data_IF_844427075302
#
_entry.id   IF_844427075302
#
_cell.length_a   1.000
_cell.length_b   1.000
_cell.length_c   1.000
_cell.angle_alpha   90.00
_cell.angle_beta   90.00
_cell.angle_gamma   90.00
#
_symmetry.space_group_name_H-M   'P 1'
#
loop_
_entity.id
_entity.type
_entity.pdbx_description
1 polymer ?
#
# COMPACT_ATOMS: atom_id res chain seq x y z
N UNK A 1 -3.73 33.89 44.98
CA UNK A 1 -2.46 34.87 43.73
C UNK A 1 -3.47 33.50 42.41
N UNK A 2 -4.29 34.68 41.67
CA UNK A 2 -5.17 33.89 40.49
C UNK A 2 -4.17 33.64 39.55
N UNK A 3 -4.96 32.39 38.61
CA UNK A 3 -4.51 32.41 37.53
C UNK A 3 -5.40 32.82 36.72
N UNK A 4 -4.59 33.74 35.70
CA UNK A 4 -5.27 34.12 34.31
C UNK A 4 -5.07 33.87 33.22
N UNK A 5 -6.15 32.82 33.27
CA UNK A 5 -6.45 32.25 31.77
C UNK A 5 -6.82 33.48 30.79
N UNK A 6 -5.75 33.29 29.31
CA UNK A 6 -6.15 34.43 28.63
C UNK A 6 -6.70 33.68 27.47
N UNK A 7 -7.85 34.38 27.47
CA UNK A 7 -9.17 34.25 26.37
C UNK A 7 -8.56 33.73 24.97
N UNK A 8 -8.93 32.61 23.98
CA UNK A 8 -8.50 32.07 22.96
C UNK A 8 -9.67 33.06 22.70
N UNK A 9 -8.77 33.85 21.17
CA UNK A 9 -9.56 34.53 20.32
C UNK A 9 -10.68 33.88 19.46
N UNK A 10 -11.73 33.80 19.40
CA UNK A 10 -12.62 34.01 18.30
C UNK A 10 -12.19 33.84 16.99
N UNK A 11 -11.79 32.99 15.65
CA UNK A 11 -11.58 33.04 14.70
C UNK A 11 -13.05 33.66 13.95
N UNK A 12 -12.68 34.55 13.35
CA UNK A 12 -13.71 35.39 12.22
C UNK A 12 -13.79 34.02 11.18
N UNK A 13 -14.76 33.45 11.05
CA UNK A 13 -15.44 33.13 9.76
C UNK A 13 -15.08 33.92 8.55
N UNK A 14 -13.99 33.52 8.29
CA UNK A 14 -13.86 34.57 6.28
C UNK A 14 -14.79 33.61 5.25
N UNK A 15 -15.02 34.23 5.05
CA UNK A 15 -16.38 33.41 3.45
C UNK A 15 -15.36 33.36 2.16
N UNK A 16 -14.90 31.66 2.07
CA UNK A 16 -14.19 31.40 0.66
C UNK A 16 -15.36 31.06 -0.35
N UNK A 17 -15.29 32.06 -1.09
CA UNK A 17 -16.34 31.73 -2.33
C UNK A 17 -15.42 31.25 -3.45
N UNK A 18 -15.86 29.57 -3.60
CA UNK A 18 -15.33 29.01 -4.71
C UNK A 18 -16.46 29.55 -5.98
N UNK A 19 -15.52 30.06 -7.07
CA UNK A 19 -16.54 30.28 -8.24
C UNK A 19 -16.22 28.57 -8.80
N UNK A 20 -17.52 28.21 -9.05
CA UNK A 20 -17.78 27.11 -10.12
C UNK A 20 -17.39 27.59 -11.91
N UNK A 21 -16.36 26.65 -12.46
CA UNK A 21 -16.09 27.50 -13.84
C UNK A 21 -17.35 25.95 -14.20
N UNK A 22 -18.52 25.95 -14.88
CA UNK A 22 -19.14 25.65 -15.33
C UNK A 22 -18.67 25.55 -17.29
N UNK A 23 -17.68 24.01 -17.29
CA UNK A 23 -17.45 23.80 -18.85
C UNK A 23 -18.46 23.16 -19.65
N UNK A 24 -19.70 24.03 -19.97
CA UNK A 24 -20.40 24.06 -21.03
C UNK A 24 -19.85 23.44 -22.37
N UNK A 25 -19.86 21.98 -22.66
CA UNK A 25 -19.32 21.32 -23.86
C UNK A 25 -19.35 22.49 -25.52
N UNK A 26 -17.94 22.77 -25.93
CA UNK A 26 -18.04 22.98 -27.11
C UNK A 26 -16.49 23.16 -27.63
N UNK A 27 -15.91 22.65 -28.47
CA UNK A 27 -14.47 22.50 -29.05
C UNK A 27 -14.17 24.04 -28.92
N UNK A 28 -13.22 24.50 -27.95
CA UNK A 28 -12.07 25.82 -27.88
C UNK A 28 -11.00 25.05 -27.70
N UNK A 29 -10.10 25.73 -28.50
CA UNK A 29 -8.83 25.64 -28.63
C UNK A 29 -8.38 26.03 -26.78
N UNK A 30 -7.50 25.16 -26.64
CA UNK A 30 -7.11 26.10 -24.62
C UNK A 30 -6.23 26.86 -24.97
N UNK A 31 -6.98 27.88 -24.25
CA UNK A 31 -6.46 29.14 -23.66
C UNK A 31 -5.30 29.05 -23.04
N UNK A 32 -4.68 29.82 -22.57
CA UNK A 32 -3.18 29.69 -21.46
C UNK A 32 -4.24 29.78 -20.38
N UNK A 33 -4.27 28.29 -19.96
CA UNK A 33 -4.71 27.97 -18.65
C UNK A 33 -3.87 28.17 -17.54
N UNK A 34 -2.55 28.44 -17.27
CA UNK A 34 -2.05 28.43 -15.52
C UNK A 34 -2.17 29.56 -15.25
N UNK A 35 -3.28 30.92 -15.84
CA UNK A 35 -2.96 31.93 -15.01
C UNK A 35 -4.45 31.76 -14.18
N UNK A 36 -5.69 31.20 -14.94
CA UNK A 36 -6.71 31.22 -14.53
C UNK A 36 -6.66 31.08 -13.53
N UNK A 37 -7.67 31.85 -12.37
CA UNK A 37 -7.88 31.71 -11.05
C UNK A 37 -8.69 30.80 -10.42
N UNK A 38 -8.85 29.81 -9.52
CA UNK A 38 -9.42 28.65 -9.27
C UNK A 38 -9.88 29.05 -7.43
N UNK A 39 -9.05 29.66 -7.09
CA UNK A 39 -9.74 30.31 -5.60
C UNK A 39 -8.81 31.22 -5.55
N UNK A 40 -9.72 32.35 -5.24
CA UNK A 40 -9.40 33.57 -4.94
C UNK A 40 -9.52 33.72 -3.14
N UNK A 41 -8.90 34.63 -2.44
CA UNK A 41 -8.80 35.03 -1.27
C UNK A 41 -7.64 35.83 -0.68
N UNK A 42 -7.92 36.27 0.78
CA UNK A 42 -6.50 37.06 1.60
C UNK A 42 -5.37 37.13 1.28
N UNK A 43 -4.59 36.07 0.66
CA UNK A 43 -3.21 35.51 0.73
C UNK A 43 -2.93 35.64 -0.53
N UNK A 44 -3.80 36.81 -2.09
CA UNK A 44 -3.63 35.91 -3.22
C UNK A 44 -4.65 34.98 -3.84
N UNK A 45 -4.31 34.71 -5.12
CA UNK A 45 -5.06 33.47 -5.94
C UNK A 45 -4.65 32.36 -5.94
N UNK A 46 -5.10 31.59 -5.51
CA UNK A 46 -4.99 30.22 -6.81
C UNK A 46 -4.82 29.84 -7.73
N UNK A 47 -4.03 29.90 -8.69
CA UNK A 47 -4.54 29.54 -10.41
C UNK A 47 -4.24 28.18 -10.54
N UNK A 48 -4.58 27.87 -11.64
CA UNK A 48 -5.54 26.48 -12.31
C UNK A 48 -3.82 25.61 -12.58
N UNK A 49 -2.52 26.54 -12.90
CA UNK A 49 -1.37 26.10 -13.40
C UNK A 49 -0.93 25.24 -11.61
N UNK A 50 -0.85 26.42 -10.96
CA UNK A 50 -0.69 25.45 -9.62
C UNK A 50 -1.29 24.54 -9.08
N UNK A 51 -2.61 24.33 -9.55
CA UNK A 51 -3.60 23.13 -8.54
C UNK A 51 -2.94 22.30 -9.87
N UNK A 52 -3.18 22.41 -11.11
CA UNK A 52 -2.59 21.13 -11.78
C UNK A 52 -1.25 20.71 -11.23
N UNK A 53 -0.12 21.60 -11.01
CA UNK A 53 0.98 20.66 -10.73
C UNK A 53 0.93 20.37 -9.67
N UNK A 54 0.32 20.00 -8.48
CA UNK A 54 -0.57 19.88 -7.37
C UNK A 54 -0.96 18.13 -7.73
N UNK A 55 -2.02 18.47 -8.41
CA UNK A 55 -2.94 17.07 -9.31
C UNK A 55 -1.79 16.21 -9.67
N UNK A 56 -0.68 16.78 -10.29
CA UNK A 56 0.48 15.53 -11.61
C UNK A 56 0.99 15.10 -10.15
N UNK A 57 1.63 15.69 -8.69
CA UNK A 57 2.67 15.40 -7.77
C UNK A 57 1.50 14.27 -6.73
N UNK A 58 -0.22 14.69 -6.48
CA UNK A 58 -0.76 13.51 -6.13
C UNK A 58 -1.48 12.30 -6.42
N UNK A 59 -2.05 12.84 -7.85
CA UNK A 59 -2.89 11.93 -8.74
C UNK A 59 -1.98 11.09 -9.45
N UNK A 60 -2.22 9.73 -9.52
CA UNK A 60 -1.66 8.73 -10.34
C UNK A 60 -2.28 9.32 -11.87
N UNK A 61 -1.04 8.77 -13.15
CA UNK A 61 -1.67 9.44 -14.28
C UNK A 61 -2.57 9.22 -14.98
N UNK A 62 -3.21 7.43 -14.89
CA UNK A 62 -4.28 7.24 -15.18
C UNK A 62 -5.97 7.73 -14.27
N UNK A 63 -5.38 8.08 -13.39
CA UNK A 63 -6.20 8.71 -12.50
C UNK A 63 -6.73 10.09 -12.49
N UNK A 64 -6.05 11.01 -13.05
CA UNK A 64 -5.80 11.87 -13.13
C UNK A 64 -7.44 12.28 -13.75
N UNK A 65 -8.03 11.63 -15.23
CA UNK A 65 -9.28 12.07 -15.75
C UNK A 65 -10.62 12.32 -14.92
N UNK A 66 -10.58 11.15 -14.05
CA UNK A 66 -11.44 10.96 -12.92
C UNK A 66 -11.60 11.86 -12.46
N UNK A 67 -10.14 12.11 -11.46
CA UNK A 67 -9.82 13.62 -10.39
C UNK A 67 -10.97 14.86 -10.99
N UNK A 68 -10.55 15.16 -12.27
CA UNK A 68 -10.85 16.40 -12.83
C UNK A 68 -12.48 16.12 -13.34
N UNK A 69 -12.93 15.28 -13.94
CA UNK A 69 -14.35 14.73 -13.65
C UNK A 69 -15.14 14.95 -12.32
N UNK A 70 -14.70 14.94 -11.50
CA UNK A 70 -15.60 15.15 -9.77
C UNK A 70 -14.99 16.68 -9.58
N UNK A 71 -16.30 17.22 -9.51
CA UNK A 71 -16.27 18.93 -9.29
C UNK A 71 -15.80 18.97 -7.41
N UNK A 72 -16.19 17.72 -6.82
CA UNK A 72 -16.13 17.66 -5.34
C UNK A 72 -14.72 17.17 -4.68
N UNK A 73 -13.78 16.57 -5.59
CA UNK A 73 -12.78 15.85 -5.32
C UNK A 73 -11.65 17.30 -5.68
N UNK A 74 -11.73 17.95 -7.15
CA UNK A 74 -11.14 19.17 -7.60
C UNK A 74 -11.57 20.43 -6.59
N UNK A 75 -12.59 20.89 -5.99
CA UNK A 75 -12.97 21.59 -4.87
C UNK A 75 -12.78 21.19 -3.54
N UNK A 76 -12.48 19.91 -2.78
CA UNK A 76 -11.71 19.84 -1.63
C UNK A 76 -10.05 20.07 -2.04
N UNK A 77 -9.40 19.28 -3.12
CA UNK A 77 -7.74 19.49 -2.68
C UNK A 77 -7.78 21.33 -3.36
N UNK A 78 -8.52 22.36 -3.90
CA UNK A 78 -7.98 23.75 -4.24
C UNK A 78 -8.21 24.34 -2.73
N UNK A 79 -9.19 23.37 -2.19
CA UNK A 79 -9.97 24.62 -0.79
C UNK A 79 -8.33 24.03 0.26
N UNK A 80 -7.63 22.51 0.24
CA UNK A 80 -6.74 22.56 1.13
C UNK A 80 -5.58 22.83 0.78
N UNK A 81 -5.34 23.31 -0.31
CA UNK A 81 -4.21 23.75 -1.07
C UNK A 81 -4.08 25.23 -0.74
N UNK A 82 -5.31 26.39 -0.84
CA UNK A 82 -5.16 27.66 -0.28
C UNK A 82 -5.51 27.33 0.79
N UNK A 83 -5.41 26.94 1.99
CA UNK A 83 -6.03 26.65 3.25
C UNK A 83 -4.17 26.52 4.15
N UNK A 84 -3.51 25.76 3.27
CA UNK A 84 -1.76 25.63 3.50
C UNK A 84 -1.38 27.16 3.16
N UNK A 85 -2.03 27.45 2.27
CA UNK A 85 -1.05 29.02 1.89
C UNK A 85 -1.78 29.73 2.58
N UNK A 86 -2.68 29.94 3.32
CA UNK A 86 -3.07 31.28 4.54
C UNK A 86 -2.29 30.52 5.73
N UNK A 87 -2.56 29.71 5.93
CA UNK A 87 -1.40 29.22 7.29
C UNK A 87 0.15 29.79 6.75
N UNK A 88 0.94 29.65 6.14
CA UNK A 88 1.82 29.55 5.37
C UNK A 88 2.29 31.14 5.86
N UNK A 89 1.32 31.94 5.37
CA UNK A 89 1.33 33.49 5.23
C UNK A 89 1.22 34.00 6.97
N UNK A 90 0.31 32.79 7.82
CA UNK A 90 0.56 33.84 9.00
C UNK A 90 2.04 33.20 9.78
N UNK A 91 2.05 32.30 9.34
CA UNK A 91 3.29 31.79 9.70
C UNK A 91 5.04 32.89 9.59
N UNK A 92 4.65 33.57 8.27
CA UNK A 92 5.36 34.88 7.80
C UNK A 92 5.33 35.91 8.59
N UNK A 93 4.03 36.23 9.08
CA UNK A 93 3.34 36.99 9.61
C UNK A 93 4.22 37.01 11.21
N UNK A 94 4.80 35.23 11.76
CA UNK A 94 5.11 35.60 12.88
C UNK A 94 6.68 35.39 12.69
N UNK A 95 7.19 35.51 11.33
CA UNK A 95 8.46 36.09 11.41
C UNK A 95 9.03 34.18 11.71
N UNK A 96 8.51 33.14 11.51
CA UNK A 96 8.73 31.90 11.64
C UNK A 96 10.05 31.20 10.51
N UNK A 97 9.84 31.72 9.24
CA UNK A 97 10.57 31.85 8.01
C UNK A 97 12.17 32.91 8.49
N UNK A 98 12.31 33.37 9.57
CA UNK A 98 12.96 34.22 9.69
C UNK A 98 14.04 33.85 10.94
N UNK A 99 13.49 33.09 12.03
CA UNK A 99 13.87 32.09 12.64
C UNK A 99 15.54 31.24 12.21
N UNK A 100 16.17 30.70 13.43
CA UNK A 100 17.24 29.71 12.78
C UNK A 100 16.58 28.76 12.35
N UNK A 101 15.51 28.16 13.07
CA UNK A 101 15.01 26.84 12.87
C UNK A 101 14.05 27.24 11.52
N UNK A 102 13.37 28.03 11.75
CA UNK A 102 12.39 28.15 9.94
C UNK A 102 13.46 28.42 8.78
N UNK A 103 14.89 29.37 8.75
CA UNK A 103 15.49 29.41 8.02
C UNK A 103 16.80 27.68 7.47
N UNK A 104 16.38 27.37 8.71
CA UNK A 104 17.20 25.70 8.39
C UNK A 104 16.03 24.74 7.42
N UNK A 105 14.67 24.82 7.88
CA UNK A 105 14.01 24.09 7.43
C UNK A 105 13.50 24.31 6.24
N UNK A 106 13.79 25.84 5.85
CA UNK A 106 13.53 26.52 4.37
C UNK A 106 14.51 25.74 3.19
N UNK A 107 15.60 25.53 4.08
CA UNK A 107 16.98 25.48 3.37
C UNK A 107 17.02 23.65 2.85
N UNK A 108 16.50 22.83 3.77
CA UNK A 108 16.59 21.32 3.79
C UNK A 108 15.61 21.14 3.05
N UNK A 109 14.22 21.90 3.25
CA UNK A 109 12.80 21.45 2.34
C UNK A 109 13.69 21.55 0.56
N UNK A 110 14.13 23.20 0.05
CA UNK A 110 14.50 23.25 -0.99
C UNK A 110 15.05 22.20 -1.50
N UNK A 111 16.15 21.72 -1.24
CA UNK A 111 17.26 21.19 -1.38
C UNK A 111 16.63 19.55 -1.25
N UNK A 112 15.97 19.31 -0.76
CA UNK A 112 15.39 18.02 -0.60
C UNK A 112 14.86 18.10 -2.43
N UNK A 113 13.24 19.13 -2.07
CA UNK A 113 13.14 19.24 -3.32
C UNK A 113 13.77 18.98 -4.75
N UNK A 114 14.98 20.17 -4.65
CA UNK A 114 15.63 19.97 -5.77
C UNK A 114 16.40 18.80 -6.07
N UNK A 115 17.06 17.92 -5.34
CA UNK A 115 17.68 16.89 -5.45
C UNK A 115 16.30 15.64 -6.32
N UNK A 116 15.00 15.86 -5.61
CA UNK A 116 13.82 14.92 -6.27
C UNK A 116 13.82 15.19 -7.42
N UNK A 117 13.75 16.44 -7.37
CA UNK A 117 13.39 16.56 -9.16
C UNK A 117 14.41 16.30 -10.00
N UNK A 118 15.30 16.66 -9.69
CA UNK A 118 17.01 16.25 -10.45
C UNK A 118 17.06 14.90 -10.93
N UNK A 119 16.52 13.80 -10.30
CA UNK A 119 15.92 12.23 -9.72
C UNK A 119 14.99 12.08 -10.75
N UNK A 120 14.32 12.31 -11.00
CA UNK A 120 13.22 12.57 -11.78
C UNK A 120 13.41 12.80 -13.11
N UNK A 121 13.53 13.73 -13.14
CA UNK A 121 14.75 14.41 -14.49
C UNK A 121 15.69 13.01 -15.18
N UNK A 122 16.41 13.38 -14.41
CA UNK A 122 17.08 12.07 -14.54
C UNK A 122 16.49 10.32 -15.27
N UNK A 123 16.12 10.07 -14.19
CA UNK A 123 14.85 8.81 -14.38
C UNK A 123 14.37 8.97 -15.79
N UNK A 124 14.04 9.79 -15.80
CA UNK A 124 12.84 9.77 -17.46
C UNK A 124 14.06 10.46 -18.26
N UNK A 125 14.96 11.03 -18.36
CA UNK A 125 15.81 10.73 -19.53
C UNK A 125 16.71 9.51 -19.88
N UNK A 126 16.52 8.98 -18.76
CA UNK A 126 17.77 7.26 -19.16
C UNK A 126 16.49 6.19 -19.25
N UNK A 127 15.55 6.52 -19.19
CA UNK A 127 14.28 5.57 -19.48
C UNK A 127 14.40 4.69 -20.53
N UNK A 128 14.75 3.62 -20.41
CA UNK A 128 14.72 3.14 -21.00
C UNK A 128 13.63 2.38 -22.19
N UNK A 129 13.45 2.49 -23.66
CA UNK A 129 12.45 2.61 -24.33
C UNK A 129 11.66 1.33 -24.33
N UNK A 130 10.60 1.46 -24.62
CA UNK A 130 9.79 0.04 -24.22
C UNK A 130 9.62 -0.90 -24.58
N UNK A 131 10.30 -0.93 -25.98
CA UNK A 131 11.35 -2.01 -26.55
C UNK A 131 12.76 -2.53 -26.04
N UNK A 132 13.10 -1.57 -25.30
CA UNK A 132 14.07 -2.11 -24.31
C UNK A 132 14.07 -2.68 -23.30
N UNK A 133 12.81 -2.26 -22.59
CA UNK A 133 12.28 -3.01 -21.58
C UNK A 133 11.69 -4.12 -21.90
N UNK A 134 10.96 -4.43 -23.21
CA UNK A 134 10.29 -5.35 -23.48
C UNK A 134 11.29 -7.07 -23.69
N UNK A 135 12.47 -6.30 -24.41
CA UNK A 135 13.75 -7.24 -24.83
C UNK A 135 14.53 -7.42 -23.16
N UNK A 136 14.20 -6.58 -22.23
CA UNK A 136 15.08 -7.27 -21.15
C UNK A 136 13.96 -8.24 -20.56
N UNK A 137 12.75 -7.52 -20.17
CA UNK A 137 12.41 -8.88 -19.73
C UNK A 137 11.75 -10.18 -20.65
N UNK A 138 12.02 -10.00 -21.65
CA UNK A 138 12.09 -11.23 -22.12
C UNK A 138 13.58 -12.31 -22.17
N UNK A 139 14.81 -11.46 -22.27
CA UNK A 139 15.90 -12.14 -21.87
C UNK A 139 15.89 -12.60 -19.84
N UNK A 140 15.42 -12.10 -19.19
CA UNK A 140 15.49 -12.30 -18.17
C UNK A 140 14.95 -13.73 -18.23
N UNK A 141 13.16 -13.70 -18.75
CA UNK A 141 12.76 -14.84 -18.76
C UNK A 141 12.80 -16.22 -18.96
N UNK A 142 13.63 -15.89 -19.90
CA UNK A 142 14.08 -17.11 -21.09
C UNK A 142 14.83 -17.34 -19.94
N UNK A 143 16.34 -16.91 -19.44
CA UNK A 143 17.63 -17.07 -18.64
C UNK A 143 17.01 -17.62 -17.45
N UNK A 144 16.27 -17.39 -17.33
CA UNK A 144 15.17 -17.81 -15.44
C UNK A 144 14.27 -18.27 -15.87
N UNK A 145 13.88 -19.22 -16.03
CA UNK A 145 12.34 -19.63 -16.40
C UNK A 145 11.72 -20.38 -15.23
N UNK A 146 12.36 -20.96 -14.50
CA UNK A 146 12.57 -21.47 -13.15
C UNK A 146 11.68 -20.39 -12.44
N UNK A 147 11.79 -18.95 -12.09
CA UNK A 147 11.44 -17.91 -11.63
C UNK A 147 10.37 -17.33 -11.68
N UNK A 148 9.61 -17.94 -13.09
CA UNK A 148 8.54 -17.50 -13.49
C UNK A 148 7.71 -18.88 -14.09
N UNK A 149 7.97 -20.23 -12.77
CA UNK A 149 6.81 -21.17 -12.73
C UNK A 149 6.22 -21.22 -11.58
N UNK A 150 4.74 -21.60 -11.46
CA UNK A 150 4.20 -22.07 -10.73
C UNK A 150 4.82 -23.09 -9.59
N UNK A 151 5.88 -23.13 -8.30
CA UNK A 151 6.09 -24.23 -7.79
C UNK A 151 5.21 -25.38 -7.64
N UNK A 152 4.93 -26.62 -8.05
CA UNK A 152 4.46 -28.21 -7.14
C UNK A 152 3.73 -27.83 -5.38
N UNK A 153 2.09 -27.81 -5.32
CA UNK A 153 1.99 -27.40 -4.78
C UNK A 153 1.04 -28.70 -4.12
N UNK A 154 1.16 -28.92 -2.75
CA UNK A 154 -0.21 -30.20 -2.52
C UNK A 154 -1.06 -29.58 -1.41
N UNK A 155 -2.33 -30.09 -1.41
CA UNK A 155 -3.21 -29.62 0.19
C UNK A 155 -3.54 -31.07 0.68
N UNK A 156 -2.85 -30.97 1.80
CA UNK A 156 -3.08 -32.33 2.99
C UNK A 156 -3.20 -32.18 4.01
N UNK A 157 -4.09 -33.18 4.58
CA UNK A 157 -4.49 -33.54 6.02
C UNK A 157 -3.92 -34.62 6.40
N UNK A 158 -4.18 -34.39 7.88
CA UNK A 158 -2.83 -35.12 8.95
C UNK A 158 -3.31 -35.05 10.21
N UNK A 159 -2.60 -36.29 10.83
CA UNK A 159 -3.43 -37.08 12.31
C UNK A 159 -1.97 -37.03 12.66
N UNK A 160 -1.65 -36.45 13.37
CA UNK A 160 -0.39 -36.67 14.59
C UNK A 160 -1.01 -37.09 15.49
N UNK A 161 0.14 -37.93 16.04
CA UNK A 161 -0.04 -38.90 16.99
C UNK A 161 1.10 -38.30 18.24
N UNK A 162 1.46 -37.58 19.10
CA UNK A 162 2.13 -37.48 20.00
C UNK A 162 3.28 -39.18 20.63
N UNK A 163 4.74 -38.81 20.36
CA UNK A 163 5.30 -39.39 21.11
C UNK A 163 5.93 -38.75 22.16
N UNK A 164 6.30 -39.53 23.37
CA UNK A 164 7.19 -39.54 24.60
C UNK A 164 8.38 -38.65 23.98
N UNK A 165 8.79 -37.56 24.79
CA UNK A 165 10.62 -36.72 24.44
C UNK A 165 11.32 -37.95 24.90
N UNK A 166 11.10 -38.62 25.25
CA UNK A 166 12.43 -40.10 25.46
C UNK A 166 11.91 -40.75 24.66
N UNK A 167 10.95 -41.24 23.49
CA UNK A 167 10.88 -42.06 22.69
C UNK A 167 10.50 -43.44 23.54
N UNK A 168 9.50 -43.48 25.07
CA UNK A 168 9.20 -44.56 25.32
C UNK A 168 8.72 -45.49 24.86
N UNK A 169 7.67 -44.62 24.40
CA UNK A 169 6.25 -45.13 23.87
C UNK A 169 6.02 -45.13 22.36
N UNK A 170 7.08 -44.80 21.79
CA UNK A 170 7.10 -44.52 20.49
C UNK A 170 6.41 -46.08 19.76
N UNK A 171 6.71 -47.55 20.50
CA UNK A 171 6.77 -48.51 19.68
C UNK A 171 4.78 -48.58 19.69
N UNK A 172 4.35 -48.24 20.68
CA UNK A 172 2.88 -48.18 21.21
C UNK A 172 1.88 -47.28 20.53
N UNK A 173 2.74 -46.03 19.65
CA UNK A 173 2.32 -44.81 19.30
C UNK A 173 1.82 -45.13 17.63
N UNK A 174 3.36 -46.01 17.07
CA UNK A 174 3.26 -46.72 16.11
C UNK A 174 1.72 -47.97 15.91
N UNK A 175 1.77 -48.47 16.57
CA UNK A 175 0.74 -49.08 16.69
C UNK A 175 -0.51 -48.86 16.65
N UNK A 176 -0.68 -47.65 17.38
CA UNK A 176 -1.89 -46.79 17.16
C UNK A 176 -2.22 -45.99 15.45
N UNK A 177 -1.12 -45.71 15.31
CA UNK A 177 -1.31 -45.10 14.11
C UNK A 177 -1.71 -46.38 12.52
N UNK A 178 -1.18 -47.38 12.97
CA UNK A 178 -1.30 -48.39 12.31
C UNK A 178 -2.56 -48.76 12.18
N UNK A 179 -3.49 -48.99 13.27
CA UNK A 179 -4.51 -49.09 14.21
C UNK A 179 -5.75 -47.80 12.89
N UNK A 180 -5.46 -46.83 13.46
CA UNK A 180 -6.19 -45.72 12.27
C UNK A 180 -5.99 -45.96 11.15
N UNK A 181 -4.70 -46.54 10.92
CA UNK A 181 -4.61 -46.31 8.79
C UNK A 181 -5.27 -47.21 8.30
N UNK A 182 -5.62 -48.43 9.28
CA UNK A 182 -6.51 -49.53 9.22
C UNK A 182 -7.79 -48.87 9.37
N UNK A 183 -8.14 -48.52 9.90
CA UNK A 183 -9.90 -47.73 9.91
C UNK A 183 -10.47 -47.24 8.44
N UNK A 184 -8.88 -45.83 8.46
CA UNK A 184 -9.55 -45.44 7.28
C UNK A 184 -9.41 -45.88 5.71
N UNK A 185 -8.30 -47.14 5.93
CA UNK A 185 -8.39 -47.92 4.28
C UNK A 185 -9.43 -48.73 4.40
N UNK A 186 -10.86 -48.58 5.59
CA UNK A 186 -11.54 -49.35 5.79
C UNK A 186 -12.81 -48.15 5.14
N UNK A 187 -12.84 -47.38 5.38
CA UNK A 187 -13.34 -46.14 5.04
C UNK A 187 -14.31 -45.00 6.25
N UNK A 188 -13.45 -45.71 7.40
CA UNK A 188 -13.45 -44.18 8.43
C UNK A 188 -13.57 -42.75 7.95
N UNK A 189 -13.97 -41.62 8.14
CA UNK A 189 -14.16 -40.52 7.69
C UNK A 189 -12.52 -40.00 8.51
N UNK A 190 -11.84 -39.57 7.74
CA UNK A 190 -10.37 -38.58 8.10
C UNK A 190 -10.50 -37.62 8.60
N UNK A 191 -11.87 -36.96 8.59
CA UNK A 191 -12.24 -35.27 9.33
C UNK A 191 -12.52 -35.47 10.79
N UNK A 192 -13.27 -36.49 11.10
CA UNK A 192 -13.45 -36.94 12.30
C UNK A 192 -12.60 -37.45 13.00
N UNK A 193 -12.02 -38.76 12.27
CA UNK A 193 -10.55 -38.98 13.50
C UNK A 193 -9.50 -37.99 13.60
N UNK A 194 -9.04 -37.40 13.16
CA UNK A 194 -8.18 -36.20 12.99
C UNK A 194 -8.57 -35.07 13.99
N UNK A 195 -9.87 -34.38 13.88
CA UNK A 195 -10.69 -33.51 15.30
C UNK A 195 -10.75 -34.69 16.70
N UNK A 196 -10.41 -36.06 16.72
CA UNK A 196 -11.03 -36.59 18.00
C UNK A 196 -9.46 -37.32 18.16
N UNK A 197 -8.57 -37.41 16.95
CA UNK A 197 -7.35 -38.40 17.57
C UNK A 197 -6.19 -37.59 17.56
N UNK A 198 -5.94 -36.51 16.55
CA UNK A 198 -4.90 -35.50 16.50
C UNK A 198 -4.32 -34.65 17.93
N UNK A 199 -3.31 -34.83 17.90
CA UNK A 199 -2.49 -34.14 18.81
C UNK A 199 -2.32 -33.15 18.15
N UNK A 200 -2.29 -32.46 16.90
CA UNK A 200 -1.88 -31.27 16.44
C UNK A 200 -2.63 -30.41 16.59
N UNK A 201 -2.30 -29.20 17.56
CA UNK A 201 -2.92 -28.25 18.08
C UNK A 201 -3.15 -27.48 16.98
N UNK A 202 -2.52 -27.23 15.30
CA UNK A 202 -2.36 -26.28 14.52
C UNK A 202 -3.47 -26.57 13.51
N UNK A 203 -3.89 -27.86 13.38
CA UNK A 203 -4.63 -28.39 12.76
C UNK A 203 -6.03 -29.19 13.15
N UNK A 204 -6.15 -30.18 14.22
CA UNK A 204 -6.89 -31.01 14.70
C UNK A 204 -8.23 -30.64 14.48
N UNK A 205 -8.58 -29.41 14.83
CA UNK A 205 -9.83 -28.63 15.10
C UNK A 205 -10.50 -28.38 13.42
N UNK A 206 -9.45 -28.42 12.75
CA UNK A 206 -9.79 -28.16 11.42
C UNK A 206 -10.09 -29.66 10.41
N UNK A 207 -10.01 -30.95 10.92
CA UNK A 207 -9.72 -32.07 10.43
C UNK A 207 -8.58 -32.13 9.92
N UNK A 208 -7.43 -31.99 10.52
CA UNK A 208 -6.00 -32.52 9.91
C UNK A 208 -5.87 -31.51 9.05
N UNK A 209 -6.33 -30.39 8.72
CA UNK A 209 -6.19 -29.89 7.29
C UNK A 209 -5.01 -28.73 7.56
N UNK A 210 -3.80 -29.04 6.61
CA UNK A 210 -2.82 -27.68 6.69
C UNK A 210 -2.35 -26.87 5.40
N UNK A 211 -3.46 -26.80 4.94
CA UNK A 211 -3.62 -26.22 3.77
C UNK A 211 -2.65 -26.59 2.64
N UNK A 212 -2.57 -25.52 1.27
CA UNK A 212 -2.13 -25.86 0.26
C UNK A 212 -0.35 -25.62 0.56
N UNK A 213 0.75 -25.96 0.36
CA UNK A 213 1.94 -25.53 0.45
C UNK A 213 3.24 -26.41 -0.70
N UNK A 214 3.85 -25.85 -0.77
CA UNK A 214 5.20 -25.91 -1.81
C UNK A 214 6.24 -26.88 -1.03
N UNK A 215 7.07 -27.43 -1.85
CA UNK A 215 8.69 -27.79 -1.17
C UNK A 215 9.54 -27.00 -0.46
N UNK A 216 9.78 -27.49 0.27
CA UNK A 216 11.03 -26.50 1.60
C UNK A 216 10.07 -25.90 2.87
N UNK A 217 8.85 -26.18 2.74
CA UNK A 217 7.72 -25.60 3.93
C UNK A 217 7.56 -26.80 4.89
N UNK A 218 7.93 -27.39 4.75
CA UNK A 218 7.22 -28.87 5.79
C UNK A 218 8.89 -29.54 6.20
N UNK A 219 8.78 -30.28 7.05
CA UNK A 219 10.15 -31.35 7.25
C UNK A 219 10.08 -32.33 6.25
N UNK A 220 11.67 -32.58 6.27
CA UNK A 220 11.88 -33.25 4.77
C UNK A 220 11.10 -34.47 4.88
N UNK A 221 10.66 -35.77 6.01
CA UNK A 221 10.50 -36.62 5.58
C UNK A 221 8.60 -36.75 5.37
N UNK A 222 7.94 -35.78 6.20
CA UNK A 222 6.56 -35.31 5.64
C UNK A 222 6.58 -34.94 4.31
N UNK A 223 7.29 -33.88 3.67
CA UNK A 223 7.28 -33.36 2.68
C UNK A 223 7.77 -34.59 1.24
N UNK A 224 8.56 -35.52 1.75
CA UNK A 224 8.78 -36.72 1.03
C UNK A 224 7.32 -37.33 0.58
N UNK A 225 6.58 -37.84 1.57
CA UNK A 225 5.15 -38.56 1.74
C UNK A 225 4.27 -37.43 1.26
N UNK A 226 4.10 -36.15 1.18
CA UNK A 226 3.27 -35.63 0.81
C UNK A 226 3.32 -35.34 -0.60
N UNK A 227 4.12 -35.16 -1.28
CA UNK A 227 4.58 -35.21 -2.84
C UNK A 227 5.33 -36.39 -3.10
N UNK A 228 4.66 -37.12 -3.02
CA UNK A 228 4.85 -39.09 -3.30
C UNK A 228 4.10 -39.56 -4.27
#
# INVERSE_FOLDING_TARGET
>A
MQLMFKRVQRFRSAWLTAAFLVVSGGAMAQPSLPSAVVVNGPVGPLTAGELDFVVRERVPADKRAEFWSSPEQVTRLATGVYAQRVMAADAAKEKLDQSPQGQTYLRLSRDRAMAELLMQERVKAAAPSEEAQKAFAQSEYKAKPERFTTPEEVHVRHILLPVAKDGSDAAAVKTKAEALLAELRKGANFEELAKTRSGDPGSASKGGDLGVFTRGRMVPEFEKAAFA
#
